data_IF_744766720918
#
_entry.id   IF_744766720918
#
_cell.length_a   1.000
_cell.length_b   1.000
_cell.length_c   1.000
_cell.angle_alpha   90.00
_cell.angle_beta   90.00
_cell.angle_gamma   90.00
#
_symmetry.space_group_name_H-M   'P 1'
#
loop_
_entity.id
_entity.type
_entity.pdbx_description
1 polymer ?
#
# COMPACT_ATOMS: atom_id res chain seq x y z
N UNK A 1 45.18 -7.28 49.36
CA UNK A 1 45.51 -8.14 47.91
C UNK A 1 43.66 -8.24 47.30
N UNK A 2 43.25 -7.10 46.53
CA UNK A 2 41.67 -7.05 46.47
C UNK A 2 41.83 -6.40 44.62
N UNK A 3 42.07 -6.83 43.78
CA UNK A 3 42.52 -6.87 42.41
C UNK A 3 42.17 -7.71 41.21
N UNK A 4 41.60 -8.88 41.70
CA UNK A 4 40.89 -9.53 40.20
C UNK A 4 39.83 -9.87 40.05
N UNK A 5 38.76 -9.54 41.03
CA UNK A 5 37.65 -9.93 40.49
C UNK A 5 36.69 -8.97 39.47
N UNK A 6 37.33 -7.76 39.17
CA UNK A 6 36.96 -7.05 37.80
C UNK A 6 36.94 -7.14 36.49
N UNK A 7 37.98 -8.58 36.23
CA UNK A 7 38.33 -8.55 34.86
C UNK A 7 37.12 -9.53 34.07
N UNK A 8 36.71 -10.38 34.85
CA UNK A 8 35.77 -11.54 34.39
C UNK A 8 34.15 -11.16 33.70
N UNK A 9 33.72 -9.66 34.52
CA UNK A 9 32.26 -8.99 34.25
C UNK A 9 32.57 -8.39 32.43
N UNK A 10 33.44 -7.89 32.11
CA UNK A 10 33.96 -7.12 31.52
C UNK A 10 33.81 -7.78 29.92
N UNK A 11 34.11 -9.15 30.19
CA UNK A 11 34.25 -10.39 28.97
C UNK A 11 32.75 -10.70 28.98
N UNK A 12 32.12 -10.73 29.83
CA UNK A 12 30.19 -11.30 29.42
C UNK A 12 29.88 -9.74 29.39
N UNK A 13 29.92 -8.58 29.61
CA UNK A 13 29.20 -7.80 28.76
C UNK A 13 29.87 -7.71 27.24
N UNK A 14 30.77 -7.74 27.23
CA UNK A 14 31.38 -7.80 25.63
C UNK A 14 30.36 -8.86 24.65
N UNK A 15 30.19 -9.90 25.14
CA UNK A 15 29.14 -10.97 25.02
C UNK A 15 27.94 -10.63 24.30
N UNK A 16 27.08 -9.88 25.09
CA UNK A 16 25.85 -8.96 24.63
C UNK A 16 25.92 -8.10 23.81
N UNK A 17 26.81 -7.43 23.11
CA UNK A 17 26.57 -6.11 22.62
C UNK A 17 27.33 -6.49 20.57
N UNK A 18 27.51 -7.96 20.29
CA UNK A 18 27.42 -8.41 19.48
C UNK A 18 26.47 -9.02 18.76
N UNK A 19 25.22 -8.65 19.06
CA UNK A 19 24.25 -8.90 18.56
C UNK A 19 24.71 -8.99 16.79
N UNK A 20 24.02 -10.30 16.32
CA UNK A 20 23.56 -10.06 14.66
C UNK A 20 22.82 -8.85 15.52
N UNK A 21 22.83 -7.95 14.79
CA UNK A 21 21.79 -6.77 13.73
C UNK A 21 21.50 -8.36 12.79
N UNK A 22 20.55 -8.78 13.20
CA UNK A 22 19.58 -9.00 12.36
C UNK A 22 19.04 -7.82 11.17
N UNK A 23 19.51 -7.32 10.50
CA UNK A 23 19.23 -7.23 9.25
C UNK A 23 17.57 -7.46 9.69
N UNK A 24 16.61 -5.79 10.12
CA UNK A 24 15.82 -6.19 10.51
C UNK A 24 14.90 -7.35 9.32
N UNK A 25 14.48 -8.27 8.92
CA UNK A 25 14.15 -9.07 8.08
C UNK A 25 12.33 -9.10 8.61
N UNK A 26 12.08 -8.04 9.71
CA UNK A 26 10.62 -7.88 9.32
C UNK A 26 10.51 -7.26 8.01
N UNK A 27 9.83 -7.98 6.93
CA UNK A 27 9.12 -7.08 5.71
C UNK A 27 9.06 -5.90 6.07
N UNK A 28 9.07 -5.26 6.56
CA UNK A 28 8.03 -4.07 7.15
C UNK A 28 9.45 -2.67 8.00
N UNK A 29 8.65 -1.36 7.77
CA UNK A 29 9.25 -0.26 7.76
C UNK A 29 8.67 0.30 9.13
N UNK A 30 8.48 0.77 10.55
CA UNK A 30 7.71 1.29 11.23
C UNK A 30 7.60 3.35 10.95
N UNK A 31 6.58 3.33 10.27
CA UNK A 31 6.45 4.90 9.91
C UNK A 31 5.44 5.20 10.99
N UNK A 32 5.48 6.04 11.54
CA UNK A 32 4.81 6.91 12.97
C UNK A 32 3.98 5.80 13.42
N UNK A 33 4.24 4.22 13.60
CA UNK A 33 3.04 3.71 14.63
C UNK A 33 2.36 2.92 13.39
N UNK A 34 2.89 3.03 12.24
CA UNK A 34 2.11 2.61 11.01
C UNK A 34 2.80 1.32 9.98
N UNK A 35 2.89 0.10 10.11
CA UNK A 35 3.60 -1.40 9.60
C UNK A 35 3.23 -0.92 8.51
N UNK A 36 4.64 -0.83 7.79
CA UNK A 36 4.54 -0.47 5.65
C UNK A 36 5.74 -1.87 5.50
N UNK A 37 5.05 -2.67 4.82
CA UNK A 37 5.71 -3.34 3.85
C UNK A 37 6.80 -2.93 2.81
N UNK A 38 8.04 -3.38 3.33
CA UNK A 38 8.86 -3.21 2.49
C UNK A 38 8.90 -3.13 0.46
N UNK A 39 8.10 -4.67 0.79
CA UNK A 39 7.61 -4.58 -1.05
C UNK A 39 6.91 -3.58 -1.46
N UNK A 40 6.12 -2.83 -0.30
CA UNK A 40 4.64 -2.23 -1.18
C UNK A 40 6.06 -0.41 -1.51
N UNK A 41 6.58 -0.20 -0.20
CA UNK A 41 7.61 0.53 -0.98
C UNK A 41 7.88 0.52 -2.68
N UNK A 42 9.13 -0.80 -2.82
CA UNK A 42 9.25 -0.66 -4.01
C UNK A 42 8.12 -0.63 -5.04
N UNK A 43 7.00 -1.26 -4.69
CA UNK A 43 6.18 -0.95 -5.74
C UNK A 43 5.75 0.10 -6.06
N UNK A 44 5.52 1.10 -4.26
CA UNK A 44 5.32 2.41 -5.09
C UNK A 44 5.88 3.12 -5.73
N UNK A 45 7.62 3.18 -5.57
CA UNK A 45 8.53 3.62 -6.53
C UNK A 45 8.22 3.15 -8.42
N UNK A 46 8.51 2.25 -8.21
CA UNK A 46 7.80 1.60 -9.45
C UNK A 46 6.80 2.20 -10.24
N UNK A 47 5.17 2.23 -9.51
CA UNK A 47 4.32 3.29 -10.11
C UNK A 47 4.25 4.64 -10.11
N UNK A 48 5.56 5.36 -9.20
CA UNK A 48 5.95 6.43 -9.36
C UNK A 48 6.94 7.17 -10.81
N UNK A 49 7.62 5.94 -10.84
CA UNK A 49 8.83 6.30 -12.09
C UNK A 49 7.66 5.52 -13.30
N UNK A 50 7.04 4.75 -13.10
CA UNK A 50 6.65 4.77 -14.77
C UNK A 50 5.39 6.00 -15.12
N UNK A 51 4.48 6.65 -14.10
CA UNK A 51 3.63 7.25 -14.29
C UNK A 51 4.14 8.95 -14.56
N UNK A 52 5.35 9.58 -14.04
CA UNK A 52 5.77 10.41 -14.15
C UNK A 52 7.46 10.47 -14.06
N UNK A 53 8.27 10.43 -15.30
CA UNK A 53 9.59 9.91 -15.42
C UNK A 53 10.44 11.42 -15.10
N UNK A 54 9.82 12.32 -14.71
CA UNK A 54 9.98 13.63 -13.80
C UNK A 54 10.09 13.55 -12.94
N UNK A 55 9.17 13.08 -11.98
CA UNK A 55 9.06 12.94 -10.46
C UNK A 55 9.44 11.50 -9.78
N UNK A 56 10.49 11.95 -9.40
CA UNK A 56 10.59 10.87 -8.37
C UNK A 56 10.21 11.24 -6.81
N UNK A 57 9.89 10.43 -5.85
CA UNK A 57 9.02 10.82 -4.67
C UNK A 57 10.60 10.96 -3.94
N UNK A 58 10.34 11.81 -2.84
CA UNK A 58 11.08 11.49 -1.64
C UNK A 58 11.08 9.76 -0.95
N UNK A 59 11.97 9.33 -0.26
CA UNK A 59 11.86 8.20 0.69
C UNK A 59 10.41 8.72 1.74
N UNK A 60 10.67 9.86 2.46
CA UNK A 60 10.04 10.12 3.75
C UNK A 60 8.49 10.94 2.63
N UNK A 61 8.49 10.94 1.76
CA UNK A 61 7.06 11.24 0.93
C UNK A 61 6.44 9.95 0.19
N UNK A 62 6.97 8.99 0.05
CA UNK A 62 6.90 7.59 0.06
C UNK A 62 6.18 7.19 1.16
N UNK A 63 7.20 6.95 2.25
CA UNK A 63 6.44 6.24 3.43
C UNK A 63 5.18 6.85 4.19
N UNK A 64 4.98 8.60 3.87
CA UNK A 64 3.91 9.45 4.10
C UNK A 64 2.74 8.81 3.81
N UNK A 65 3.12 7.80 1.63
CA UNK A 65 1.73 7.85 1.45
C UNK A 65 1.15 6.91 1.78
N UNK A 66 2.21 6.07 1.98
CA UNK A 66 1.91 4.67 2.70
C UNK A 66 1.40 4.41 3.60
N UNK A 67 1.88 5.21 4.50
CA UNK A 67 1.24 5.28 5.89
C UNK A 67 -0.41 5.62 5.66
N UNK A 68 -0.32 6.35 5.04
CA UNK A 68 -1.93 6.97 4.56
C UNK A 68 -3.06 6.59 4.00
N UNK A 69 -2.38 5.85 3.44
CA UNK A 69 -3.04 4.39 2.27
C UNK A 69 -3.40 3.26 3.60
N UNK A 70 -2.29 3.06 4.50
CA UNK A 70 -2.15 1.63 5.40
C UNK A 70 -3.33 1.83 6.42
N UNK A 71 -3.50 3.18 6.71
CA UNK A 71 -4.63 3.43 7.82
C UNK A 71 -5.60 3.65 7.61
N UNK A 72 -5.97 4.31 6.18
CA UNK A 72 -7.27 4.13 5.50
C UNK A 72 -7.90 2.28 5.20
N UNK A 73 -6.58 1.83 4.83
CA UNK A 73 -7.26 0.37 4.45
C UNK A 73 -7.42 -0.54 6.03
N UNK A 74 -6.81 -0.45 7.05
CA UNK A 74 -6.75 -0.89 8.39
C UNK A 74 -8.31 -0.63 8.55
N UNK A 75 -8.55 0.86 8.41
CA UNK A 75 -10.25 1.52 8.79
C UNK A 75 -11.20 0.44 8.15
N UNK A 76 -11.15 0.61 6.97
CA UNK A 76 -12.06 -0.17 5.78
C UNK A 76 -12.11 -1.54 6.18
N UNK A 77 -10.94 -2.11 7.09
CA UNK A 77 -11.15 -3.94 7.32
C UNK A 77 -12.19 -3.40 8.59
N UNK A 78 -11.78 -2.96 9.73
CA UNK A 78 -12.27 -2.46 10.74
C UNK A 78 -13.37 -2.33 10.55
N UNK A 79 -14.31 -1.36 9.95
CA UNK A 79 -15.87 -1.34 9.58
C UNK A 79 -16.61 -2.52 8.96
N UNK A 80 -15.52 -3.16 8.50
CA UNK A 80 -16.25 -4.18 7.81
C UNK A 80 -16.75 -3.60 6.05
N UNK A 81 -15.79 -2.87 5.68
CA UNK A 81 -16.29 -1.89 4.64
C UNK A 81 -15.38 -2.77 2.96
N UNK A 82 -14.37 -3.71 3.59
CA UNK A 82 -13.41 -4.61 2.57
C UNK A 82 -14.25 -5.46 2.04
N UNK A 83 -14.57 -5.40 0.45
CA UNK A 83 -14.89 -6.73 -0.06
C UNK A 83 -14.08 -8.04 -0.13
N UNK A 84 -14.51 -8.84 0.01
CA UNK A 84 -13.91 -10.48 0.05
C UNK A 84 -13.06 -10.23 -1.14
N UNK A 85 -11.98 -11.22 -1.14
CA UNK A 85 -10.85 -11.21 -2.52
C UNK A 85 -11.24 -11.66 -3.93
N UNK A 86 -12.77 -12.80 -4.09
CA UNK A 86 -13.97 -13.13 -4.54
C UNK A 86 -14.50 -11.96 -5.02
N UNK A 87 -15.14 -11.31 -4.36
CA UNK A 87 -15.87 -9.75 -4.89
C UNK A 87 -14.78 -8.57 -5.82
N UNK A 88 -13.87 -8.60 -5.52
CA UNK A 88 -12.82 -7.65 -5.64
C UNK A 88 -12.50 -8.52 -6.98
N UNK A 89 -12.12 -9.80 -7.16
CA UNK A 89 -11.53 -10.44 -8.21
C UNK A 89 -13.16 -10.80 -9.30
N UNK A 90 -14.32 -10.77 -8.76
CA UNK A 90 -15.50 -10.32 -9.84
C UNK A 90 -15.73 -8.91 -10.12
N UNK A 91 -15.19 -8.27 -9.99
CA UNK A 91 -15.89 -6.64 -9.66
C UNK A 91 -14.34 -6.17 -10.87
N UNK A 92 -13.36 -7.00 -10.75
CA UNK A 92 -11.89 -6.46 -11.19
C UNK A 92 -11.84 -6.96 -13.06
N UNK A 93 -12.52 -8.39 -12.98
CA UNK A 93 -12.96 -8.65 -14.07
C UNK A 93 -14.02 -7.83 -14.56
N UNK A 94 -14.96 -7.79 -14.32
CA UNK A 94 -16.25 -6.43 -15.28
C UNK A 94 -16.13 -5.32 -15.00
N UNK A 95 -15.32 -4.63 -14.61
CA UNK A 95 -15.41 -3.18 -14.53
C UNK A 95 -13.62 -2.71 -14.97
N UNK A 96 -12.67 -3.28 -15.20
CA UNK A 96 -11.26 -3.19 -15.53
C UNK A 96 -11.03 -4.40 -17.01
N UNK A 97 -11.20 -5.50 -16.85
CA UNK A 97 -10.68 -6.18 -17.79
C UNK A 97 -11.51 -6.73 -18.78
N UNK A 98 -13.25 -6.62 -18.69
CA UNK A 98 -14.59 -6.50 -19.75
C UNK A 98 -14.42 -5.60 -20.79
N UNK A 99 -14.42 -4.22 -20.07
CA UNK A 99 -14.37 -3.17 -20.73
C UNK A 99 -12.76 -2.88 -22.15
N UNK A 100 -11.92 -3.37 -21.21
CA UNK A 100 -10.36 -3.50 -22.07
C UNK A 100 -10.74 -4.73 -23.23
N UNK A 101 -11.25 -5.53 -23.36
CA UNK A 101 -11.84 -6.75 -23.91
C UNK A 101 -12.71 -6.35 -25.07
N UNK A 102 -13.73 -5.53 -24.56
CA UNK A 102 -14.60 -5.32 -25.22
C UNK A 102 -13.99 -3.69 -26.28
N UNK A 103 -13.34 -3.22 -25.92
CA UNK A 103 -12.48 -2.20 -27.03
C UNK A 103 -11.58 -2.56 -27.94
N UNK A 104 -10.88 -4.00 -27.46
CA UNK A 104 -10.26 -4.97 -28.32
C UNK A 104 -10.81 -5.53 -29.73
N UNK A 105 -12.09 -5.65 -29.37
CA UNK A 105 -12.92 -6.67 -29.90
C UNK A 105 -13.95 -5.52 -31.23
N UNK A 106 -13.99 -4.08 -30.84
CA UNK A 106 -14.08 -2.95 -31.79
C UNK A 106 -13.63 -3.22 -33.23
N UNK A 107 -14.27 -2.53 -34.14
CA UNK A 107 -13.36 -2.25 -35.57
C UNK A 107 -12.98 -0.62 -35.10
N UNK A 108 -12.44 -0.21 -34.46
CA UNK A 108 -12.01 0.68 -34.42
C UNK A 108 -9.82 0.82 -34.23
N UNK A 109 -9.55 1.04 -35.21
CA UNK A 109 -8.06 1.10 -34.74
C UNK A 109 -7.35 1.61 -33.61
N UNK A 110 -8.06 3.06 -33.04
CA UNK A 110 -7.72 3.68 -32.17
C UNK A 110 -8.05 2.90 -30.88
N UNK A 111 -9.34 2.83 -30.34
CA UNK A 111 -9.43 1.76 -29.42
C UNK A 111 -8.73 0.62 -29.45
N UNK A 112 -8.49 -0.33 -30.18
CA UNK A 112 -7.69 -1.20 -30.30
C UNK A 112 -6.06 -1.03 -30.11
N UNK A 113 -5.79 -0.15 -30.60
CA UNK A 113 -4.32 0.47 -30.39
C UNK A 113 -4.01 0.51 -28.39
N UNK A 114 -5.03 1.55 -28.19
CA UNK A 114 -4.92 2.07 -26.58
C UNK A 114 -5.06 0.73 -26.09
N UNK A 115 -6.41 -0.16 -25.90
CA UNK A 115 -6.49 -1.78 -25.07
C UNK A 115 -5.07 -2.30 -25.21
N UNK A 116 -4.26 -3.06 -26.61
CA UNK A 116 -3.13 -3.51 -26.68
C UNK A 116 -1.89 -2.29 -25.56
N UNK A 117 -1.92 -1.48 -25.70
CA UNK A 117 -1.24 -0.60 -24.87
C UNK A 117 -1.25 -0.66 -23.56
N UNK A 118 -2.79 -0.58 -22.96
CA UNK A 118 -2.68 -1.10 -21.49
C UNK A 118 -2.33 -2.54 -21.16
N UNK A 119 -2.59 -3.52 -22.21
CA UNK A 119 -2.53 -4.47 -21.72
C UNK A 119 -0.83 -5.43 -21.70
N UNK A 120 -0.13 -4.17 -22.83
CA UNK A 120 1.28 -4.51 -22.44
C UNK A 120 1.88 -3.79 -21.31
N UNK A 121 1.55 -2.83 -20.89
CA UNK A 121 1.68 -1.93 -19.77
C UNK A 121 1.57 -2.94 -18.93
N UNK A 122 0.39 -3.60 -18.31
CA UNK A 122 0.26 -4.23 -17.74
C UNK A 122 1.07 -5.66 -17.18
N UNK A 123 1.45 -6.04 -19.11
CA UNK A 123 2.26 -7.18 -18.70
C UNK A 123 4.06 -6.38 -18.21
N UNK A 124 4.28 -5.79 -18.56
CA UNK A 124 5.64 -4.60 -18.44
C UNK A 124 5.93 -4.94 -17.12
N UNK A 125 5.12 -4.32 -16.36
CA UNK A 125 5.14 -3.98 -14.73
C UNK A 125 4.79 -5.24 -14.05
N UNK A 126 4.28 -6.11 -14.45
CA UNK A 126 4.68 -7.93 -14.06
C UNK A 126 6.08 -8.22 -13.99
N UNK A 127 6.76 -7.82 -15.18
CA UNK A 127 7.78 -8.68 -15.41
C UNK A 127 8.73 -7.77 -14.68
N UNK A 128 8.63 -6.52 -14.34
CA UNK A 128 9.63 -5.38 -13.65
C UNK A 128 9.65 -5.87 -12.20
N UNK A 129 8.45 -6.02 -11.65
CA UNK A 129 8.32 -6.64 -10.23
C UNK A 129 8.90 -8.19 -9.57
N UNK A 130 8.98 -9.07 -11.17
CA UNK A 130 9.72 -10.59 -11.04
C UNK A 130 8.39 -10.98 -11.05
N UNK A 131 7.48 -11.11 -10.48
CA UNK A 131 5.98 -11.93 -10.60
C UNK A 131 5.46 -12.54 -11.45
N UNK A 132 5.37 -14.17 -11.38
CA UNK A 132 4.51 -14.97 -12.32
C UNK A 132 3.28 -14.22 -13.02
N UNK A 133 2.85 -14.89 -13.69
CA UNK A 133 1.39 -14.30 -14.31
C UNK A 133 0.29 -14.14 -13.39
N UNK A 134 0.35 -15.62 -12.68
CA UNK A 134 -0.77 -15.98 -11.47
C UNK A 134 -0.39 -14.70 -10.01
N UNK A 135 0.62 -14.45 -9.80
CA UNK A 135 1.34 -13.97 -8.76
C UNK A 135 0.98 -12.38 -9.07
N UNK A 136 1.07 -11.74 -10.34
CA UNK A 136 0.72 -10.74 -10.62
C UNK A 136 -0.58 -10.42 -11.11
N UNK A 137 -1.25 -11.56 -11.37
CA UNK A 137 -3.09 -11.04 -11.71
C UNK A 137 -3.53 -11.03 -9.89
N UNK A 138 -2.86 -11.58 -9.04
CA UNK A 138 -3.06 -11.75 -7.44
C UNK A 138 -2.65 -10.15 -6.81
N UNK A 139 -1.43 -10.06 -7.25
CA UNK A 139 -1.60 -8.77 -6.80
C UNK A 139 -2.73 -7.34 -7.65
N UNK A 140 -2.77 -7.46 -8.62
CA UNK A 140 -3.63 -6.27 -9.08
C UNK A 140 -4.77 -6.87 -8.49
N UNK A 141 -5.83 -7.95 -8.19
CA UNK A 141 -7.00 -8.42 -7.47
C UNK A 141 -6.75 -7.44 -5.88
N UNK A 142 -5.45 -7.37 -5.38
CA UNK A 142 -5.03 -6.95 -3.86
C UNK A 142 -5.51 -5.66 -3.93
N UNK A 143 -5.07 -4.93 -5.33
CA UNK A 143 -4.38 -3.37 -5.62
C UNK A 143 -5.99 -2.90 -5.56
N UNK A 144 -7.31 -3.52 -6.26
CA UNK A 144 -8.47 -3.53 -6.95
C UNK A 144 -9.48 -3.92 -5.35
N UNK A 145 -8.80 -4.68 -4.59
CA UNK A 145 -9.84 -4.60 -3.63
C UNK A 145 -9.12 -3.42 -2.26
N UNK A 146 -8.36 -2.85 -2.45
CA UNK A 146 -7.86 -1.36 -1.77
C UNK A 146 -8.66 -0.06 -2.31
N UNK A 147 -8.18 -0.79 -3.32
CA UNK A 147 -9.38 0.99 -3.83
C UNK A 147 -10.78 0.72 -3.64
N UNK A 148 -11.91 -0.74 -3.93
CA UNK A 148 -12.86 -0.73 -3.21
C UNK A 148 -12.93 -0.30 -2.04
N UNK A 149 -12.43 -0.51 -1.23
CA UNK A 149 -12.28 -0.64 0.26
C UNK A 149 -12.27 0.70 0.89
N UNK A 150 -11.09 1.15 0.26
CA UNK A 150 -10.47 2.98 0.23
C UNK A 150 -12.37 4.12 -0.14
N UNK A 151 -12.85 3.27 -1.41
CA UNK A 151 -13.73 4.20 -2.25
C UNK A 151 -14.85 3.86 -1.37
N UNK A 152 -15.08 2.42 -0.53
CA UNK A 152 -16.26 2.24 0.57
C UNK A 152 -16.21 3.36 1.64
N UNK A 153 -14.73 3.40 2.33
CA UNK A 153 -14.70 3.86 3.47
C UNK A 153 -14.74 5.60 3.37
N UNK A 154 -14.78 6.10 2.06
CA UNK A 154 -14.72 7.06 1.57
C UNK A 154 -16.01 7.70 1.38
N UNK A 155 -16.92 7.11 0.84
CA UNK A 155 -18.57 6.86 1.15
C UNK A 155 -19.33 7.19 2.36
N UNK A 156 -18.65 5.94 3.24
CA UNK A 156 -18.96 5.79 4.93
C UNK A 156 -18.75 7.41 5.58
N UNK A 157 -17.73 7.89 5.06
CA UNK A 157 -17.01 9.15 5.67
C UNK A 157 -18.48 9.93 5.42
N UNK A 158 -18.38 10.61 3.91
CA UNK A 158 -19.60 11.15 3.38
C UNK A 158 -21.15 11.13 4.08
N UNK A 159 -21.66 9.62 4.16
CA UNK A 159 -22.54 9.56 4.95
C UNK A 159 -22.66 9.84 6.94
N UNK A 160 -21.48 9.73 7.41
CA UNK A 160 -20.99 10.15 8.67
C UNK A 160 -21.67 11.84 8.68
N UNK A 161 -20.64 12.61 7.84
CA UNK A 161 -20.61 13.93 7.63
C UNK A 161 -21.70 14.59 7.28
N UNK A 162 -22.69 13.93 6.54
CA UNK A 162 -23.79 14.83 5.64
C UNK A 162 -22.97 15.68 4.75
N UNK A 163 -22.08 15.24 3.86
CA UNK A 163 -21.76 16.09 3.05
C UNK A 163 -22.24 15.17 1.52
N UNK A 164 -22.19 15.59 0.52
CA UNK A 164 -22.34 14.78 -0.74
C UNK A 164 -21.26 14.38 -1.68
N UNK A 165 -21.50 13.67 -2.36
CA UNK A 165 -20.28 13.21 -3.11
C UNK A 165 -19.34 14.43 -3.92
N UNK A 166 -17.91 15.40 -3.86
CA UNK A 166 -18.09 15.97 -4.35
C UNK A 166 -17.85 17.55 -3.54
N UNK A 167 -18.56 17.24 -2.76
CA UNK A 167 -18.61 18.73 -1.11
C UNK A 167 -17.75 18.65 -0.16
N UNK A 168 -16.78 17.61 -0.15
CA UNK A 168 -15.93 17.34 0.50
C UNK A 168 -14.63 17.58 0.33
N UNK A 169 -14.59 19.13 0.56
CA UNK A 169 -12.96 19.74 0.20
C UNK A 169 -11.94 18.34 0.61
N UNK A 170 -11.06 18.80 -0.09
CA UNK A 170 -9.85 17.89 0.38
C UNK A 170 -9.51 18.15 1.98
N UNK A 171 -9.47 19.04 2.75
CA UNK A 171 -9.07 19.55 3.90
C UNK A 171 -9.97 18.66 4.74
N UNK A 172 -11.51 18.74 4.16
CA UNK A 172 -12.84 17.49 5.30
C UNK A 172 -11.96 16.28 5.33
N UNK A 173 -11.30 15.52 4.10
CA UNK A 173 -11.18 14.51 4.19
C UNK A 173 -9.70 13.94 4.69
N UNK A 174 -8.90 15.30 4.77
CA UNK A 174 -7.49 15.03 5.41
C UNK A 174 -7.81 15.25 6.82
N UNK A 175 -8.27 15.77 7.23
CA UNK A 175 -8.88 16.18 8.31
C UNK A 175 -9.42 14.64 9.57
N UNK A 176 -10.22 14.08 8.18
CA UNK A 176 -10.48 12.83 9.10
C UNK A 176 -9.78 11.54 9.03
N UNK A 177 -8.69 11.73 7.80
CA UNK A 177 -7.83 10.51 8.16
C UNK A 177 -6.62 11.07 8.76
N UNK A 178 -6.15 12.40 9.09
CA UNK A 178 -5.20 12.52 10.24
C UNK A 178 -5.72 12.29 11.64
N UNK A 179 -6.93 12.14 11.68
CA UNK A 179 -7.48 11.67 13.28
C UNK A 179 -7.54 10.39 13.15
N UNK A 180 -7.84 9.45 11.92
CA UNK A 180 -7.34 7.77 12.35
C UNK A 180 -6.60 7.83 12.22
N UNK A 181 -4.88 8.39 11.71
CA UNK A 181 -3.65 8.49 12.07
C UNK A 181 -3.07 8.55 13.22
N UNK A 182 -4.05 9.69 14.33
CA UNK A 182 -3.63 10.00 15.66
C UNK A 182 -3.75 9.15 16.20
N UNK A 183 -5.04 8.20 15.91
CA UNK A 183 -5.70 7.37 16.51
C UNK A 183 -4.95 6.15 16.54
N UNK A 184 -4.08 5.57 15.61
CA UNK A 184 -3.49 4.72 15.55
C UNK A 184 -1.82 4.91 16.04
N UNK A 185 -1.26 5.77 15.81
CA UNK A 185 -0.27 6.46 16.46
C UNK A 185 -0.38 6.40 18.12
N UNK A 186 -1.58 6.23 18.87
CA UNK A 186 -1.68 6.27 19.99
C UNK A 186 -2.14 4.72 20.25
N UNK A 187 -3.19 3.66 19.57
CA UNK A 187 -2.87 2.52 20.01
C UNK A 187 -2.17 1.52 19.84
N UNK A 188 -0.88 1.73 19.12
CA UNK A 188 0.77 0.88 19.62
C UNK A 188 0.89 1.07 21.26
N UNK A 189 0.49 1.70 21.98
CA UNK A 189 1.01 1.46 23.38
C UNK A 189 0.04 0.21 23.78
N UNK A 190 -0.43 -0.68 23.65
CA UNK A 190 -1.46 -1.30 24.23
C UNK A 190 -0.79 -3.13 23.90
#
# INVERSE_FOLDING_TARGET
>A
MKKFGLLLVALLLALASGGCAAKDTSGYIDYNGVQIPNEDIENMRHLYTYNDALFTPSEEQLLESLAWLQVQYDEAERLGLMPSKAEAEKSYQEQVIKPVMQELAKDDPGAHESALYYLMLLQEQGEQLGLSHDEYCDFLVRQWQQIMGMTALHQYVLSQTGHTPGELSDDVYSDYVEQLLAQAAQGGEA
#
